data_IF_271814512982
#
_entry.id   IF_271814512982
#
_cell.length_a   1.000
_cell.length_b   1.000
_cell.length_c   1.000
_cell.angle_alpha   90.00
_cell.angle_beta   90.00
_cell.angle_gamma   90.00
#
_symmetry.space_group_name_H-M   'P 1'
#
loop_
_entity.id
_entity.type
_entity.pdbx_description
1 polymer ?
#
# COMPACT_ATOMS: atom_id res chain seq x y z
N UNK A 1 -58.81 -14.65 -13.19
CA UNK A 1 -57.94 -12.94 -13.08
C UNK A 1 -57.60 -12.36 -14.43
N UNK A 2 -58.74 -11.27 -14.10
CA UNK A 2 -58.86 -10.36 -15.58
C UNK A 2 -57.12 -9.54 -16.01
N UNK A 3 -56.74 -9.74 -17.39
CA UNK A 3 -55.44 -9.18 -17.25
C UNK A 3 -55.44 -7.41 -17.62
N UNK A 4 -57.02 -6.88 -17.59
CA UNK A 4 -57.23 -5.46 -17.22
C UNK A 4 -57.05 -5.21 -16.16
N UNK A 5 -57.53 -6.15 -15.02
CA UNK A 5 -57.51 -5.51 -13.64
C UNK A 5 -56.25 -4.78 -12.84
N UNK A 6 -54.70 -5.85 -13.45
CA UNK A 6 -53.54 -5.46 -13.25
C UNK A 6 -53.28 -4.50 -13.70
N UNK A 7 -53.53 -3.77 -14.77
CA UNK A 7 -53.06 -3.04 -15.59
C UNK A 7 -53.67 -1.44 -15.33
N UNK A 8 -54.76 -1.62 -14.73
CA UNK A 8 -55.51 -0.39 -14.30
C UNK A 8 -55.26 -0.15 -12.43
N UNK A 9 -55.14 -1.43 -11.56
CA UNK A 9 -54.11 -1.06 -10.83
C UNK A 9 -52.87 -0.88 -10.35
N UNK A 10 -52.15 -1.30 -11.46
CA UNK A 10 -50.77 -0.72 -11.90
C UNK A 10 -50.58 0.62 -12.31
N UNK A 11 -51.48 1.37 -12.93
CA UNK A 11 -51.69 2.68 -13.35
C UNK A 11 -52.21 3.55 -11.96
N UNK A 12 -53.04 3.50 -11.18
CA UNK A 12 -53.53 4.29 -10.21
C UNK A 12 -52.61 4.10 -8.98
N UNK A 13 -52.03 2.95 -9.03
CA UNK A 13 -50.44 2.79 -8.19
C UNK A 13 -49.43 3.67 -8.49
N UNK A 14 -49.12 3.82 -9.55
CA UNK A 14 -48.34 4.61 -10.44
C UNK A 14 -48.58 6.06 -10.40
N UNK A 15 -49.86 6.52 -10.75
CA UNK A 15 -50.40 7.95 -10.70
C UNK A 15 -50.16 8.48 -8.74
N UNK A 16 -50.27 7.62 -7.82
CA UNK A 16 -50.52 8.14 -6.62
C UNK A 16 -49.40 8.25 -5.82
N UNK A 17 -48.00 7.79 -6.30
CA UNK A 17 -47.21 8.12 -5.74
C UNK A 17 -46.49 9.77 -6.13
N UNK A 18 -46.34 10.17 -5.26
CA UNK A 18 -45.47 11.53 -4.93
C UNK A 18 -43.91 11.65 -6.68
N UNK A 19 -44.18 12.38 -7.45
CA UNK A 19 -42.67 12.07 -8.00
C UNK A 19 -41.65 12.32 -6.89
N UNK A 20 -40.57 11.47 -6.67
CA UNK A 20 -39.37 11.53 -6.33
C UNK A 20 -38.81 13.24 -6.97
N UNK A 21 -38.45 14.11 -6.53
CA UNK A 21 -37.33 14.94 -6.83
C UNK A 21 -36.04 14.90 -6.91
N UNK A 22 -36.17 14.42 -8.44
CA UNK A 22 -34.70 14.13 -9.13
C UNK A 22 -33.88 14.99 -8.44
N UNK A 23 -32.61 14.59 -7.72
CA UNK A 23 -31.94 15.31 -7.47
C UNK A 23 -31.14 16.42 -7.95
N UNK A 24 -30.51 17.14 -7.71
CA UNK A 24 -30.61 18.68 -8.46
C UNK A 24 -28.96 18.76 -9.09
N UNK A 25 -28.68 17.52 -9.18
CA UNK A 25 -27.08 17.13 -9.45
C UNK A 25 -27.24 16.05 -10.76
N UNK A 26 -28.53 15.58 -10.60
CA UNK A 26 -28.33 14.39 -11.41
C UNK A 26 -27.90 14.31 -12.46
N UNK A 27 -28.23 15.71 -13.41
CA UNK A 27 -27.82 16.01 -14.70
C UNK A 27 -26.24 16.14 -14.84
N UNK A 28 -25.78 16.58 -13.51
CA UNK A 28 -24.01 16.88 -13.46
C UNK A 28 -23.30 15.39 -13.50
N UNK A 29 -23.87 14.54 -12.41
CA UNK A 29 -23.61 13.31 -12.92
C UNK A 29 -23.40 12.67 -13.81
N UNK A 30 -24.52 12.66 -14.40
CA UNK A 30 -24.54 11.75 -15.53
C UNK A 30 -23.64 12.19 -17.00
N UNK A 31 -23.02 13.81 -17.05
CA UNK A 31 -22.67 13.43 -17.57
C UNK A 31 -21.00 13.46 -17.13
N UNK A 32 -20.63 13.89 -16.17
CA UNK A 32 -19.45 13.16 -15.16
C UNK A 32 -19.19 11.83 -15.86
N UNK A 33 -20.14 11.08 -15.38
CA UNK A 33 -20.10 9.40 -16.38
C UNK A 33 -20.07 8.97 -17.41
N UNK A 34 -21.02 10.04 -18.01
CA UNK A 34 -20.76 9.87 -20.07
C UNK A 34 -19.33 10.41 -20.34
N UNK A 35 -18.80 11.07 -20.03
CA UNK A 35 -17.40 11.55 -19.72
C UNK A 35 -16.37 10.19 -19.83
N UNK A 36 -16.50 9.74 -18.37
CA UNK A 36 -15.59 8.77 -18.25
C UNK A 36 -15.65 7.76 -19.08
N UNK A 37 -17.28 6.97 -19.05
CA UNK A 37 -17.24 5.89 -20.17
C UNK A 37 -17.28 6.16 -21.50
N UNK A 38 -17.24 7.28 -22.19
CA UNK A 38 -16.61 7.74 -23.22
C UNK A 38 -14.62 7.26 -23.31
N UNK A 39 -14.19 7.87 -22.64
CA UNK A 39 -12.71 7.38 -22.46
C UNK A 39 -12.33 6.41 -22.17
N UNK A 40 -12.71 5.40 -21.52
CA UNK A 40 -12.96 3.75 -21.44
C UNK A 40 -13.04 3.44 -22.32
N UNK A 41 -14.32 3.21 -23.34
CA UNK A 41 -14.88 2.73 -24.45
C UNK A 41 -13.43 3.07 -25.93
N UNK A 42 -13.55 4.06 -25.80
CA UNK A 42 -11.84 4.79 -26.30
C UNK A 42 -10.94 3.49 -26.21
N UNK A 43 -10.51 3.08 -24.89
CA UNK A 43 -9.30 2.48 -24.86
C UNK A 43 -9.60 1.24 -25.11
N UNK A 44 -10.74 0.36 -24.87
CA UNK A 44 -11.22 -0.78 -24.94
C UNK A 44 -11.55 -1.28 -26.71
N UNK A 45 -11.32 0.02 -27.83
CA UNK A 45 -11.33 -0.47 -29.32
C UNK A 45 -9.88 -0.45 -29.53
N UNK A 46 -8.85 0.26 -28.72
CA UNK A 46 -7.65 0.12 -29.31
C UNK A 46 -6.97 -0.93 -28.64
N UNK A 47 -7.34 -1.63 -27.95
CA UNK A 47 -6.59 -3.13 -27.30
C UNK A 47 -6.94 -4.08 -28.18
N UNK A 48 -8.34 -4.14 -28.85
CA UNK A 48 -8.70 -4.98 -29.50
C UNK A 48 -8.18 -5.37 -30.84
N UNK A 49 -7.72 -4.24 -31.31
CA UNK A 49 -7.08 -4.27 -32.86
C UNK A 49 -5.58 -4.40 -32.61
N UNK A 50 -4.79 -4.28 -31.62
CA UNK A 50 -3.53 -4.73 -30.94
C UNK A 50 -3.49 -6.59 -30.84
N UNK A 51 -4.71 -6.72 -30.41
CA UNK A 51 -4.57 -8.18 -30.54
C UNK A 51 -5.25 -8.77 -31.57
N UNK A 52 -5.79 -8.50 -32.56
CA UNK A 52 -6.50 -9.18 -33.83
C UNK A 52 -4.77 -8.60 -35.05
N UNK A 53 -3.80 -7.56 -34.81
CA UNK A 53 -2.84 -7.45 -35.34
C UNK A 53 -1.76 -8.58 -34.89
N UNK A 54 -1.37 -8.94 -33.25
CA UNK A 54 -0.74 -9.87 -32.73
C UNK A 54 -1.20 -11.23 -33.03
N UNK A 55 -2.11 -11.40 -33.13
CA UNK A 55 -2.72 -13.08 -33.27
C UNK A 55 -2.82 -13.30 -35.14
N UNK A 56 -3.48 -12.22 -36.37
CA UNK A 56 -3.49 -12.68 -37.23
C UNK A 56 -2.43 -12.78 -38.18
N UNK A 57 -1.03 -12.03 -37.56
CA UNK A 57 -0.06 -12.21 -38.04
C UNK A 57 1.14 -13.77 -37.84
N UNK A 58 0.86 -14.54 -36.73
CA UNK A 58 1.35 -15.69 -36.39
C UNK A 58 0.94 -17.02 -37.07
N UNK A 59 0.40 -17.20 -37.85
CA UNK A 59 -0.07 -18.74 -38.82
C UNK A 59 1.42 -18.85 -39.70
N UNK A 60 2.22 -17.99 -40.24
CA UNK A 60 3.26 -18.24 -41.39
C UNK A 60 4.33 -18.18 -40.91
N UNK A 61 5.07 -17.98 -39.95
CA UNK A 61 6.15 -17.86 -39.46
C UNK A 61 6.81 -19.36 -38.93
N UNK A 62 5.93 -20.94 -38.79
CA UNK A 62 6.01 -21.81 -37.99
C UNK A 62 7.07 -22.88 -39.42
N UNK A 63 6.72 -22.88 -40.42
CA UNK A 63 7.47 -22.88 -41.58
C UNK A 63 9.09 -23.18 -41.78
N UNK A 64 9.60 -22.10 -41.03
CA UNK A 64 11.22 -21.85 -41.26
C UNK A 64 11.97 -21.52 -39.84
N UNK A 65 11.58 -22.92 -39.19
CA UNK A 65 12.49 -22.84 -37.88
C UNK A 65 13.34 -24.10 -38.36
N UNK A 66 14.43 -24.26 -38.30
CA UNK A 66 15.29 -25.00 -38.43
C UNK A 66 15.22 -26.58 -37.60
N UNK A 67 15.40 -27.30 -37.56
CA UNK A 67 15.58 -28.45 -37.18
C UNK A 67 16.87 -28.73 -36.12
N UNK A 68 16.42 -27.87 -34.81
CA UNK A 68 17.61 -28.06 -34.04
C UNK A 68 17.83 -29.94 -33.68
N UNK A 69 18.41 -30.27 -34.73
CA UNK A 69 19.63 -31.26 -33.94
C UNK A 69 20.66 -31.30 -33.71
N UNK A 70 21.22 -30.59 -32.49
CA UNK A 70 22.35 -30.32 -31.79
C UNK A 70 22.68 -30.81 -30.17
N UNK A 71 23.24 -32.15 -30.05
CA UNK A 71 23.48 -31.65 -28.66
C UNK A 71 24.49 -30.98 -28.24
N UNK A 72 24.93 -29.99 -28.91
CA UNK A 72 25.27 -28.75 -28.31
C UNK A 72 25.14 -28.25 -26.93
N UNK A 73 26.06 -28.84 -26.04
CA UNK A 73 26.84 -28.85 -24.70
C UNK A 73 26.90 -27.44 -24.43
N UNK A 74 25.60 -26.81 -23.64
CA UNK A 74 25.52 -25.61 -23.20
C UNK A 74 27.47 -24.99 -23.10
N UNK A 75 27.71 -24.07 -23.16
CA UNK A 75 29.01 -23.49 -23.51
C UNK A 75 28.89 -22.57 -21.78
N UNK A 76 29.80 -23.02 -20.83
CA UNK A 76 29.93 -22.25 -20.04
C UNK A 76 29.60 -20.58 -20.05
N UNK A 77 28.33 -19.81 -19.50
CA UNK A 77 27.68 -18.45 -19.51
C UNK A 77 29.11 -18.11 -19.12
N UNK A 78 29.88 -17.34 -20.22
CA UNK A 78 30.64 -16.22 -19.35
C UNK A 78 29.77 -15.13 -18.20
N UNK A 79 30.69 -15.51 -16.96
CA UNK A 79 29.73 -14.75 -15.87
C UNK A 79 30.16 -13.33 -16.34
N UNK A 80 28.77 -12.51 -16.49
CA UNK A 80 29.13 -10.89 -16.28
C UNK A 80 29.42 -10.80 -15.07
N UNK A 81 30.53 -10.08 -14.82
CA UNK A 81 30.57 -9.86 -13.54
C UNK A 81 30.17 -8.57 -13.51
N UNK A 82 28.77 -8.31 -12.65
CA UNK A 82 27.84 -7.57 -12.33
C UNK A 82 28.50 -6.90 -10.70
N UNK A 83 28.82 -5.28 -11.35
CA UNK A 83 29.48 -4.50 -10.24
C UNK A 83 28.51 -4.77 -8.66
N UNK A 84 29.43 -5.03 -7.85
CA UNK A 84 29.27 -5.46 -6.47
C UNK A 84 28.84 -3.76 -5.39
N UNK A 85 28.10 -3.57 -4.74
CA UNK A 85 28.07 -2.24 -4.02
C UNK A 85 29.28 -2.47 -3.47
N UNK A 86 29.63 -3.81 -2.57
CA UNK A 86 30.90 -3.96 -1.95
C UNK A 86 32.51 -3.47 -2.64
N UNK A 87 32.17 -3.62 -3.99
CA UNK A 87 33.96 -3.34 -4.68
C UNK A 87 33.92 -1.85 -5.22
N UNK A 88 32.50 -1.19 -5.12
CA UNK A 88 32.78 0.78 -4.91
C UNK A 88 33.11 1.25 -3.91
N UNK A 89 34.06 2.62 -4.57
CA UNK A 89 34.84 3.45 -3.73
C UNK A 89 33.89 3.81 -2.26
N UNK A 90 34.05 3.84 -1.39
CA UNK A 90 33.96 4.68 -0.51
C UNK A 90 33.02 6.13 -0.88
N UNK A 91 32.28 6.37 -0.28
CA UNK A 91 31.10 7.76 -1.07
C UNK A 91 30.22 8.71 -0.38
N UNK A 92 29.76 9.64 -0.06
CA UNK A 92 29.34 10.75 0.71
C UNK A 92 30.61 11.28 1.11
N UNK A 93 30.33 12.74 1.51
CA UNK A 93 30.57 14.04 2.00
C UNK A 93 32.13 13.38 3.43
N UNK A 94 32.24 12.03 3.80
CA UNK A 94 33.69 11.35 4.77
C UNK A 94 34.40 10.63 3.46
N UNK A 95 34.27 10.28 2.57
CA UNK A 95 34.53 9.45 1.75
C UNK A 95 36.18 9.59 1.91
N UNK A 96 37.09 10.69 2.48
CA UNK A 96 38.56 10.62 1.71
C UNK A 96 38.63 10.85 3.56
N UNK A 97 38.18 10.59 4.52
CA UNK A 97 38.41 10.80 6.29
C UNK A 97 38.92 9.30 6.12
N UNK A 98 39.81 8.96 6.08
CA UNK A 98 40.53 7.32 6.04
C UNK A 98 40.29 6.86 7.44
N UNK A 99 41.01 7.92 8.36
CA UNK A 99 40.80 7.37 9.81
C UNK A 99 39.82 7.03 10.66
N UNK A 100 38.58 8.30 10.34
CA UNK A 100 37.21 7.76 10.74
C UNK A 100 36.47 6.78 10.36
N UNK A 101 36.85 6.19 8.76
CA UNK A 101 36.78 4.98 8.42
C UNK A 101 36.91 4.07 8.77
N UNK A 102 37.76 3.80 9.06
CA UNK A 102 38.65 2.43 9.55
C UNK A 102 38.21 2.51 11.15
N UNK A 103 38.15 3.71 11.49
CA UNK A 103 37.65 3.46 12.75
C UNK A 103 36.21 3.08 12.75
N UNK A 104 35.18 3.34 12.26
CA UNK A 104 33.63 2.75 12.13
C UNK A 104 33.94 1.29 11.29
N UNK A 105 34.66 1.01 10.63
CA UNK A 105 34.61 -0.14 9.89
C UNK A 105 35.07 -1.29 11.10
N UNK A 106 35.45 -0.49 12.13
CA UNK A 106 36.35 -1.63 13.65
C UNK A 106 35.23 -1.64 14.65
N UNK A 107 33.81 -1.12 14.18
CA UNK A 107 32.72 -1.15 15.25
C UNK A 107 32.07 -2.55 15.57
N UNK A 108 31.86 -2.73 16.99
CA UNK A 108 31.53 -3.93 16.70
C UNK A 108 29.89 -4.39 16.00
N UNK A 109 28.91 -5.11 15.29
CA UNK A 109 28.34 -5.45 15.22
C UNK A 109 27.33 -6.66 16.44
N UNK A 110 25.72 -5.87 16.22
CA UNK A 110 25.12 -6.61 17.10
C UNK A 110 24.49 -7.42 16.19
N UNK A 111 25.15 -8.41 16.54
CA UNK A 111 23.81 -9.90 15.44
C UNK A 111 23.07 -9.96 16.55
N UNK A 112 22.02 -10.51 16.10
CA UNK A 112 20.67 -11.04 16.83
C UNK A 112 20.88 -12.81 17.17
N UNK A 113 20.27 -13.72 17.61
CA UNK A 113 20.73 -14.43 18.26
C UNK A 113 20.08 -15.72 17.58
N UNK A 114 18.91 -15.52 16.45
CA UNK A 114 18.80 -16.06 15.51
C UNK A 114 19.78 -16.30 14.52
N UNK A 115 20.86 -15.69 14.21
CA UNK A 115 21.64 -16.05 12.77
C UNK A 115 22.90 -16.16 13.08
N UNK A 116 22.78 -17.88 12.92
CA UNK A 116 23.54 -18.94 13.43
C UNK A 116 25.12 -18.41 12.67
N UNK A 117 25.32 -18.32 11.94
CA UNK A 117 26.17 -17.81 10.71
C UNK A 117 27.37 -16.86 11.15
N UNK A 118 27.26 -16.20 12.72
CA UNK A 118 27.73 -15.37 13.74
C UNK A 118 29.02 -14.06 13.12
N UNK A 119 29.92 -13.30 13.61
CA UNK A 119 29.56 -11.87 13.39
C UNK A 119 30.80 -12.36 12.24
N UNK A 120 30.45 -11.51 11.19
CA UNK A 120 31.83 -11.07 10.46
C UNK A 120 33.29 -11.06 10.21
N UNK A 121 34.42 -11.46 10.05
CA UNK A 121 35.47 -10.58 10.93
C UNK A 121 35.74 -9.48 10.78
N UNK A 122 36.49 -8.68 11.31
CA UNK A 122 36.14 -6.92 11.28
C UNK A 122 37.31 -6.62 9.87
N UNK A 123 38.06 -7.84 9.65
CA UNK A 123 39.02 -7.62 8.73
C UNK A 123 38.12 -7.25 7.19
N UNK A 124 36.66 -7.86 6.96
CA UNK A 124 36.56 -7.65 5.89
C UNK A 124 35.13 -6.50 5.51
N UNK A 125 35.32 -5.31 6.66
CA UNK A 125 34.44 -4.51 7.50
C UNK A 125 35.01 -3.58 6.24
N UNK A 126 33.74 -2.92 5.38
CA UNK A 126 34.23 -1.51 4.64
C UNK A 126 33.09 -0.70 4.89
N UNK A 127 33.71 0.32 4.57
CA UNK A 127 32.46 1.42 4.82
C UNK A 127 31.89 1.89 3.19
N UNK A 128 30.66 1.53 2.84
CA UNK A 128 30.40 2.16 1.28
C UNK A 128 30.05 3.32 1.04
N UNK A 129 29.42 3.96 2.37
CA UNK A 129 28.91 5.20 2.47
C UNK A 129 28.94 5.81 3.82
N UNK A 130 28.96 7.22 4.17
CA UNK A 130 29.11 8.09 5.32
C UNK A 130 29.46 9.59 5.18
N UNK A 131 28.47 10.53 5.87
CA UNK A 131 27.97 11.72 5.79
C UNK A 131 27.14 11.96 7.04
N UNK A 132 27.64 13.60 6.65
CA UNK A 132 25.80 13.91 7.90
C UNK A 132 24.91 14.48 6.79
N UNK A 133 24.04 14.19 7.01
CA UNK A 133 22.41 14.57 6.67
C UNK A 133 21.19 14.65 7.58
N UNK A 134 20.35 15.79 7.48
CA UNK A 134 19.89 16.31 8.16
C UNK A 134 20.17 16.27 10.01
N UNK A 135 21.61 16.52 10.39
CA UNK A 135 21.73 16.99 11.69
C UNK A 135 21.94 15.44 12.17
N UNK A 136 22.38 14.39 10.94
CA UNK A 136 22.37 12.87 11.72
C UNK A 136 23.62 12.98 11.05
N UNK A 137 24.99 11.89 11.56
CA UNK A 137 25.81 11.32 11.01
C UNK A 137 25.33 10.05 11.16
N UNK A 138 25.79 9.29 9.94
CA UNK A 138 25.28 8.28 9.23
C UNK A 138 26.18 7.48 8.48
N UNK A 139 26.79 6.27 8.68
CA UNK A 139 27.45 5.49 8.04
C UNK A 139 26.72 3.97 7.75
N UNK A 140 27.12 3.42 6.47
CA UNK A 140 27.19 2.40 5.76
C UNK A 140 28.08 1.05 5.97
N UNK A 141 28.13 0.27 6.74
CA UNK A 141 29.43 -0.73 7.08
C UNK A 141 29.04 -1.99 6.10
N UNK A 142 29.23 -2.65 5.24
CA UNK A 142 29.32 -3.58 4.17
C UNK A 142 30.42 -4.72 4.73
N UNK A 143 29.95 -6.10 4.69
CA UNK A 143 30.82 -7.02 4.65
C UNK A 143 30.52 -8.25 3.65
N UNK A 144 32.22 -8.63 3.17
CA UNK A 144 31.04 -10.20 2.28
C UNK A 144 32.42 -11.45 2.54
N UNK A 145 31.69 -12.08 2.94
CA UNK A 145 32.02 -13.39 3.64
C UNK A 145 31.41 -14.81 2.92
N UNK A 146 32.15 -15.66 2.31
CA UNK A 146 31.77 -16.55 1.22
C UNK A 146 30.58 -16.35 0.23
N UNK A 147 30.67 -15.14 -0.37
CA UNK A 147 30.04 -14.59 -1.17
C UNK A 147 28.85 -14.16 -0.95
N UNK A 148 28.29 -13.96 0.11
CA UNK A 148 27.24 -13.01 0.64
C UNK A 148 27.18 -12.17 1.20
N UNK A 149 26.83 -10.87 0.60
CA UNK A 149 27.38 -9.54 1.01
C UNK A 149 25.85 -8.97 2.10
N UNK A 150 26.64 -8.79 3.06
CA UNK A 150 25.91 -8.22 4.47
C UNK A 150 26.40 -6.57 4.96
N UNK A 151 25.36 -6.26 5.44
CA UNK A 151 25.62 -4.21 5.93
C UNK A 151 24.79 -4.52 7.41
N UNK A 152 25.17 -3.24 8.02
CA UNK A 152 24.77 -2.56 8.89
C UNK A 152 25.23 -0.84 9.43
N UNK A 153 24.11 -0.36 9.11
CA UNK A 153 23.86 1.13 9.24
C UNK A 153 23.99 1.27 10.35
N UNK A 154 25.13 2.63 10.67
CA UNK A 154 25.28 3.34 12.42
C UNK A 154 24.45 4.88 12.19
N UNK A 155 24.37 5.02 13.07
CA UNK A 155 23.78 6.41 13.16
C UNK A 155 24.29 7.20 14.43
N UNK A 156 24.75 8.37 14.47
CA UNK A 156 25.18 9.65 15.66
C UNK A 156 24.82 10.68 15.21
N UNK A 157 24.87 11.76 16.37
CA UNK A 157 24.83 13.52 15.90
C UNK A 157 25.51 13.73 14.97
N UNK A 158 24.87 14.57 14.56
CA UNK A 158 26.04 15.36 13.58
C UNK A 158 27.30 15.73 13.94
N UNK A 159 28.36 15.38 13.24
CA UNK A 159 29.67 15.83 13.73
C UNK A 159 30.31 14.85 14.35
N UNK A 160 29.55 13.54 14.99
CA UNK A 160 29.64 12.21 15.70
C UNK A 160 31.35 11.52 15.49
N UNK A 161 31.87 11.38 16.14
CA UNK A 161 33.17 10.42 16.40
C UNK A 161 33.14 9.37 16.25
N UNK A 162 33.85 7.98 15.51
CA UNK A 162 33.65 6.74 15.45
C UNK A 162 33.00 5.97 16.56
N UNK A 163 33.51 6.12 18.27
CA UNK A 163 32.76 5.76 19.08
C UNK A 163 31.81 6.47 19.75
N UNK A 164 31.04 7.43 19.10
CA UNK A 164 29.78 8.23 19.28
C UNK A 164 28.79 6.74 18.34
N UNK A 165 29.38 6.53 17.03
CA UNK A 165 28.48 6.44 16.75
C UNK A 165 27.24 4.83 17.22
N UNK A 166 26.11 4.52 17.16
CA UNK A 166 25.28 3.60 17.46
C UNK A 166 24.70 2.28 15.79
N UNK A 167 24.99 1.04 16.07
CA UNK A 167 24.19 0.47 15.30
C UNK A 167 22.70 1.11 15.00
N UNK A 168 22.25 1.08 14.32
CA UNK A 168 20.85 1.53 13.95
C UNK A 168 20.03 0.76 13.40
N UNK A 169 20.84 -0.06 12.62
CA UNK A 169 19.97 -1.34 12.17
C UNK A 169 20.72 -3.14 12.52
N UNK A 170 19.50 -3.99 12.75
CA UNK A 170 20.24 -5.33 12.81
C UNK A 170 21.12 -5.52 11.00
N UNK A 171 22.00 -6.56 10.91
CA UNK A 171 22.71 -7.53 9.99
C UNK A 171 21.72 -7.78 8.87
N UNK A 172 21.96 -6.82 7.61
CA UNK A 172 21.18 -7.59 6.42
C UNK A 172 21.97 -8.15 5.51
N UNK A 173 21.36 -8.85 4.52
CA UNK A 173 21.72 -9.53 4.22
C UNK A 173 21.59 -8.99 2.68
N UNK A 174 22.47 -8.43 1.74
CA UNK A 174 22.45 -7.57 0.46
C UNK A 174 22.21 -8.34 -0.76
N UNK A 175 21.92 -7.99 -1.75
CA UNK A 175 21.86 -8.40 -3.36
C UNK A 175 22.96 -7.73 -4.08
N UNK A 176 24.41 -8.08 -4.23
CA UNK A 176 25.52 -6.80 -4.36
C UNK A 176 25.11 -5.95 -5.49
N UNK A 177 24.03 -6.32 -6.20
CA UNK A 177 23.65 -5.22 -7.34
C UNK A 177 22.38 -4.26 -7.31
N UNK A 178 22.08 -4.59 -6.37
CA UNK A 178 20.39 -3.55 -5.84
C UNK A 178 20.68 -2.72 -4.87
N UNK A 179 20.48 -1.09 -4.79
CA UNK A 179 20.50 -0.37 -4.09
C UNK A 179 19.95 -0.47 -2.45
N UNK A 180 20.10 0.04 -1.96
CA UNK A 180 19.60 0.06 -0.49
C UNK A 180 19.62 1.48 -0.01
N UNK A 181 18.19 1.66 0.00
CA UNK A 181 17.50 2.85 0.78
C UNK A 181 17.42 2.59 2.65
N UNK A 182 17.92 3.45 3.38
CA UNK A 182 18.32 3.84 4.90
C UNK A 182 16.92 4.97 4.99
N UNK A 183 15.84 4.88 5.81
CA UNK A 183 15.61 5.71 7.00
C UNK A 183 15.64 5.68 8.00
N UNK A 184 15.83 7.05 8.80
CA UNK A 184 16.20 7.37 10.22
C UNK A 184 15.05 8.52 10.75
N UNK A 185 15.25 8.64 12.12
CA UNK A 185 14.21 9.63 11.99
C UNK A 185 14.97 10.29 13.74
N UNK A 186 15.27 11.11 13.40
CA UNK A 186 16.18 11.70 15.15
C UNK A 186 14.97 11.72 16.12
N UNK A 187 15.36 11.19 17.32
CA UNK A 187 14.47 11.38 18.44
C UNK A 187 14.43 13.30 18.70
N UNK A 188 12.87 13.71 18.04
CA UNK A 188 12.51 15.03 18.33
C UNK A 188 12.87 16.08 16.89
N UNK A 189 13.05 15.59 15.65
CA UNK A 189 12.93 15.79 14.55
C UNK A 189 11.56 15.96 13.82
N UNK A 190 10.70 16.76 13.23
CA UNK A 190 9.65 16.95 12.90
C UNK A 190 9.73 16.35 11.11
N UNK A 191 11.14 15.75 10.63
CA UNK A 191 11.47 15.37 9.70
C UNK A 191 12.40 14.15 9.72
N UNK A 192 12.41 13.51 8.57
CA UNK A 192 13.29 12.26 8.63
C UNK A 192 14.85 12.49 7.82
N UNK A 193 15.72 11.87 7.70
CA UNK A 193 16.60 11.78 6.73
C UNK A 193 16.18 10.27 5.98
N UNK A 194 16.74 10.48 4.72
CA UNK A 194 16.77 9.47 3.73
C UNK A 194 17.98 9.24 3.28
N UNK A 195 18.69 7.80 2.76
CA UNK A 195 19.90 8.32 2.54
C UNK A 195 19.86 6.88 1.66
N UNK A 196 20.04 6.93 0.75
CA UNK A 196 19.99 6.03 -0.98
C UNK A 196 21.64 5.54 -1.19
N UNK A 197 22.10 4.39 -1.36
CA UNK A 197 23.23 4.01 -1.96
C UNK A 197 23.14 2.80 -2.99
N UNK A 198 22.97 3.14 -4.19
CA UNK A 198 23.16 2.46 -5.61
C UNK A 198 24.18 2.17 -5.84
N UNK A 199 24.76 2.31 -7.16
CA UNK A 199 26.03 2.00 -8.40
C UNK A 199 26.23 3.34 -8.77
N UNK A 200 27.41 3.54 -8.80
CA UNK A 200 27.65 4.73 -10.08
C UNK A 200 26.70 5.36 -10.78
N UNK A 201 26.53 6.76 -11.28
CA UNK A 201 25.44 6.94 -11.97
C UNK A 201 24.21 6.13 -12.05
N UNK A 202 23.11 5.61 -10.75
CA UNK A 202 22.20 5.77 -10.61
C UNK A 202 21.64 7.45 -10.16
N UNK A 203 20.29 7.90 -10.29
CA UNK A 203 19.54 8.87 -9.89
C UNK A 203 18.34 8.09 -8.64
N UNK A 204 18.63 9.58 -8.23
CA UNK A 204 17.26 8.99 -6.95
C UNK A 204 16.13 10.32 -7.17
N UNK A 205 14.82 9.88 -7.18
CA UNK A 205 14.03 10.28 -6.24
C UNK A 205 13.48 9.84 -5.31
N UNK A 206 12.71 10.39 -4.56
CA UNK A 206 11.68 9.93 -3.30
C UNK A 206 10.31 10.39 -3.36
N UNK A 207 8.92 10.05 -2.51
CA UNK A 207 7.78 9.67 -2.93
C UNK A 207 7.91 10.42 -1.56
N UNK A 208 6.98 11.68 -1.62
CA UNK A 208 6.82 12.35 -0.16
C UNK A 208 5.31 12.02 0.17
N UNK A 209 4.96 11.56 -0.59
CA UNK A 209 3.05 11.50 -0.38
C UNK A 209 2.18 11.36 -1.58
N UNK A 210 1.30 11.40 -1.51
CA UNK A 210 -0.10 11.34 -2.47
C UNK A 210 -0.98 12.41 -1.90
N UNK A 211 -1.12 13.15 -2.14
CA UNK A 211 -2.04 14.00 -2.16
C UNK A 211 -3.49 13.90 -3.09
N UNK A 212 -4.63 14.05 -2.38
CA UNK A 212 -5.84 13.88 -2.65
C UNK A 212 -7.12 14.97 -3.37
N UNK A 213 -7.18 15.34 -4.75
CA UNK A 213 -7.55 16.52 -4.71
C UNK A 213 -9.23 16.29 -4.40
N UNK A 214 -10.06 17.45 -4.35
CA UNK A 214 -11.54 17.38 -3.96
C UNK A 214 -12.13 16.27 -5.40
N UNK A 215 -12.17 16.39 -6.39
CA UNK A 215 -12.57 15.50 -7.44
C UNK A 215 -12.30 14.12 -7.05
N UNK A 216 -11.42 13.40 -6.21
CA UNK A 216 -10.60 12.14 -5.91
C UNK A 216 -9.70 11.79 -7.18
N UNK A 217 -8.70 13.04 -7.23
CA UNK A 217 -7.99 12.70 -8.28
C UNK A 217 -6.60 12.45 -6.99
N UNK A 218 -6.12 11.29 -7.54
CA UNK A 218 -4.38 11.31 -7.00
C UNK A 218 -3.17 12.34 -7.49
N UNK A 219 -2.55 13.11 -6.32
CA UNK A 219 -1.18 13.53 -7.45
C UNK A 219 -0.33 12.84 -6.52
N UNK A 220 0.67 12.20 -7.01
CA UNK A 220 2.19 11.75 -6.29
C UNK A 220 3.10 12.72 -6.25
N UNK A 221 3.38 13.05 -5.36
CA UNK A 221 4.75 14.25 -4.88
C UNK A 221 5.88 13.34 -4.55
N UNK A 222 6.64 13.65 -6.00
CA UNK A 222 7.80 12.99 -6.20
C UNK A 222 8.78 14.18 -6.54
N UNK A 223 10.36 14.20 -5.34
CA UNK A 223 10.88 14.63 -5.16
C UNK A 223 12.51 14.21 -5.49
N UNK A 224 13.66 15.12 -6.08
CA UNK A 224 14.94 14.27 -6.27
C UNK A 224 15.31 14.76 -5.21
N UNK A 225 15.90 13.19 -4.77
CA UNK A 225 16.87 13.64 -3.31
C UNK A 225 18.00 13.87 -4.16
N UNK A 226 19.13 14.95 -3.37
CA UNK A 226 20.38 15.56 -3.91
C UNK A 226 20.95 14.18 -3.21
N UNK A 227 21.83 14.07 -4.44
CA UNK A 227 22.96 13.08 -4.54
C UNK A 227 24.01 13.02 -5.70
N UNK A 228 24.74 12.38 -5.59
CA UNK A 228 26.16 12.52 -6.71
C UNK A 228 26.49 10.44 -6.90
N UNK A 229 26.80 10.27 -8.04
CA UNK A 229 27.89 8.64 -8.00
C UNK A 229 26.81 7.82 -7.71
N UNK A 230 25.77 8.10 -7.63
CA UNK A 230 24.71 6.84 -7.17
C UNK A 230 24.42 6.49 -5.99
N UNK A 231 25.05 7.84 -4.92
CA UNK A 231 24.80 7.92 -3.44
C UNK A 231 23.93 9.54 -3.57
N UNK A 232 22.76 9.06 -2.87
CA UNK A 232 21.49 10.11 -2.25
C UNK A 232 21.23 10.32 -1.15
N UNK A 233 21.12 12.01 -0.13
CA UNK A 233 21.07 11.77 1.39
C UNK A 233 19.95 12.90 1.44
N UNK A 234 19.06 13.36 1.67
CA UNK A 234 18.15 14.12 2.17
C UNK A 234 17.52 14.32 3.56
N UNK A 235 17.06 15.40 4.14
CA UNK A 235 15.78 15.32 4.69
C UNK A 235 14.43 15.00 3.91
N UNK A 236 13.65 14.72 4.77
CA UNK A 236 12.35 13.81 3.59
C UNK A 236 11.25 14.36 4.92
N UNK A 237 10.49 15.00 4.69
CA UNK A 237 8.76 15.50 5.70
C UNK A 237 8.05 14.23 6.06
N UNK A 238 7.50 14.17 7.38
CA UNK A 238 6.72 13.47 7.93
C UNK A 238 7.39 12.46 8.28
N UNK A 239 8.36 12.38 9.69
CA UNK A 239 8.52 11.09 10.04
C UNK A 239 7.80 10.23 10.18
N UNK A 240 6.46 9.63 10.33
CA UNK A 240 5.32 8.73 10.58
C UNK A 240 4.89 8.02 8.86
N UNK A 241 4.72 9.01 7.79
CA UNK A 241 4.44 8.30 7.25
C UNK A 241 5.51 7.75 5.98
N UNK A 242 6.81 8.22 6.34
CA UNK A 242 8.36 7.73 5.34
C UNK A 242 8.66 6.59 6.45
N UNK A 243 8.42 5.82 7.49
CA UNK A 243 9.10 5.22 8.11
C UNK A 243 8.28 3.86 7.31
N UNK A 244 7.27 3.96 6.62
CA UNK A 244 5.80 2.55 6.18
C UNK A 244 6.41 2.83 4.88
N UNK A 245 6.63 3.76 4.15
CA UNK A 245 6.09 4.55 2.75
C UNK A 245 7.38 5.30 2.35
N UNK A 246 8.88 5.47 2.54
CA UNK A 246 9.62 6.41 1.75
C UNK A 246 9.56 5.41 0.54
N UNK A 247 9.05 5.63 -0.38
CA UNK A 247 9.25 4.91 -1.90
C UNK A 247 10.63 5.91 -2.40
N UNK A 248 11.65 4.80 -2.18
CA UNK A 248 12.59 5.83 -3.06
C UNK A 248 12.75 5.15 -4.94
N UNK A 249 12.47 5.98 -5.51
CA UNK A 249 12.82 5.24 -6.73
C UNK A 249 13.70 5.93 -7.13
N UNK A 250 14.66 4.70 -7.93
CA UNK A 250 16.21 4.44 -8.02
C UNK A 250 16.36 4.27 -9.51
N UNK A 251 16.58 5.19 -10.40
CA UNK A 251 16.78 4.76 -12.34
C UNK A 251 18.02 5.00 -12.23
N UNK A 252 18.30 3.85 -13.32
CA UNK A 252 19.85 3.51 -13.88
C UNK A 252 19.67 3.52 -14.88
N UNK A 253 20.75 4.35 -16.03
CA UNK A 253 20.55 5.14 -17.34
C UNK A 253 19.27 5.43 -17.81
N UNK A 254 17.87 5.99 -17.02
CA UNK A 254 16.86 6.52 -17.59
C UNK A 254 15.96 4.94 -17.43
N UNK A 255 16.32 4.04 -16.90
CA UNK A 255 15.35 3.00 -16.63
C UNK A 255 15.22 3.42 -14.79
N UNK A 256 13.77 3.00 -14.53
CA UNK A 256 13.33 2.65 -13.16
C UNK A 256 14.04 0.96 -12.79
N UNK A 257 14.51 1.30 -11.58
CA UNK A 257 15.08 -0.09 -11.11
C UNK A 257 13.30 -0.92 -9.92
N UNK A 258 13.41 -2.26 -10.54
CA UNK A 258 12.22 -2.61 -10.25
C UNK A 258 12.13 -3.19 -8.74
N UNK A 259 13.48 -3.25 -8.09
CA UNK A 259 13.76 -3.86 -7.21
C UNK A 259 14.96 -3.10 -6.19
N UNK A 260 14.68 -2.67 -5.19
CA UNK A 260 15.86 -2.35 -3.57
C UNK A 260 15.68 -2.52 -2.42
N UNK A 261 16.48 -2.77 -2.04
CA UNK A 261 16.29 -2.83 -0.13
C UNK A 261 15.92 -1.93 0.45
N UNK A 262 15.39 -1.92 1.30
CA UNK A 262 14.78 -0.77 2.16
C UNK A 262 14.60 -1.07 3.69
N UNK A 263 15.38 -0.29 4.49
CA UNK A 263 15.39 -0.56 6.01
C UNK A 263 15.38 0.74 6.55
N UNK A 264 14.83 0.93 7.77
CA UNK A 264 14.52 1.70 9.06
C UNK A 264 15.27 1.15 10.07
N UNK A 265 15.89 2.20 10.58
CA UNK A 265 16.58 2.06 11.98
C UNK A 265 15.43 1.94 12.60
N UNK A 266 16.19 1.49 13.83
CA UNK A 266 15.24 0.82 14.70
C UNK A 266 14.00 1.82 15.72
N UNK A 267 14.51 3.18 15.75
CA UNK A 267 13.73 4.34 15.98
C UNK A 267 13.04 4.59 15.05
N UNK A 268 13.08 4.65 13.99
CA UNK A 268 12.23 4.96 12.87
C UNK A 268 11.09 4.12 12.78
N UNK A 269 11.80 2.64 13.32
CA UNK A 269 10.70 1.11 12.34
C UNK A 269 9.80 1.39 14.17
N UNK A 270 10.76 2.18 15.38
CA UNK A 270 9.39 2.29 15.94
C UNK A 270 8.69 3.68 16.06
N UNK A 271 8.79 4.71 15.51
CA UNK A 271 8.02 5.46 14.81
C UNK A 271 6.89 4.88 14.24
N UNK A 272 7.17 4.33 13.14
CA UNK A 272 6.20 3.72 12.11
C UNK A 272 5.06 3.19 12.86
N UNK A 273 5.71 1.67 13.85
CA UNK A 273 5.15 1.21 14.61
C UNK A 273 3.77 1.64 15.28
N UNK A 274 4.26 2.89 15.64
CA UNK A 274 3.39 3.48 17.24
C UNK A 274 2.07 4.16 16.72
N UNK A 275 1.23 3.74 17.45
CA UNK A 275 -0.22 3.31 17.02
C UNK A 275 -0.51 5.44 16.04
N UNK A 276 -1.51 5.14 15.35
CA UNK A 276 -2.65 5.88 14.80
C UNK A 276 -3.03 6.46 15.46
N UNK A 277 -3.25 7.79 16.06
CA UNK A 277 -3.97 8.29 16.78
C UNK A 277 -4.87 8.99 15.78
N UNK A 278 -6.13 9.48 16.42
CA UNK A 278 -7.27 10.60 15.90
C UNK A 278 -8.43 9.29 15.48
N UNK A 279 -8.19 8.40 15.51
CA UNK A 279 -9.64 7.79 14.45
C UNK A 279 -11.22 7.92 15.70
N UNK A 280 -12.17 8.10 14.82
CA UNK A 280 -13.17 8.57 15.42
C UNK A 280 -14.00 6.83 15.16
N UNK A 281 -14.89 6.53 16.26
CA UNK A 281 -15.26 5.35 16.51
C UNK A 281 -16.94 6.06 16.81
N UNK A 282 -17.86 6.25 15.90
CA UNK A 282 -19.33 7.27 15.92
C UNK A 282 -20.26 5.69 16.31
N UNK A 283 -19.81 4.54 16.02
CA UNK A 283 -20.68 3.50 16.32
C UNK A 283 -20.17 1.98 17.61
N UNK A 284 -18.97 2.54 17.72
CA UNK A 284 -18.40 2.02 19.23
C UNK A 284 -18.11 0.39 18.41
N UNK A 285 -17.47 0.17 17.19
CA UNK A 285 -16.73 -1.10 16.72
C UNK A 285 -15.76 -1.22 17.50
N UNK A 286 -14.71 -0.33 17.60
CA UNK A 286 -13.38 -1.31 17.82
C UNK A 286 -13.10 -1.87 19.07
N UNK A 287 -14.70 -1.51 20.21
CA UNK A 287 -14.83 -2.66 20.84
C UNK A 287 -14.99 -4.03 20.20
N UNK A 288 -14.91 -4.43 19.54
CA UNK A 288 -15.37 -5.85 18.88
C UNK A 288 -14.16 -6.32 18.27
N UNK A 289 -12.80 -5.77 17.76
CA UNK A 289 -11.78 -6.15 16.74
C UNK A 289 -10.63 -5.76 17.62
N UNK A 290 -9.51 -6.50 17.50
CA UNK A 290 -7.99 -6.36 18.00
C UNK A 290 -8.15 -4.74 17.79
N UNK A 291 -7.74 -3.98 18.47
CA UNK A 291 -6.26 -2.95 18.83
C UNK A 291 -5.16 -3.38 17.41
N UNK A 292 -4.63 -4.05 17.62
CA UNK A 292 -3.92 -4.96 16.20
C UNK A 292 -4.34 -4.56 14.94
N UNK A 293 -5.42 -5.21 14.49
CA UNK A 293 -6.02 -4.98 13.16
C UNK A 293 -6.47 -3.82 12.78
N UNK A 294 -7.11 -2.87 13.96
CA UNK A 294 -7.33 -1.85 13.15
C UNK A 294 -5.87 -1.19 13.00
N UNK A 295 -5.06 -0.93 13.97
CA UNK A 295 -3.63 -0.57 13.39
C UNK A 295 -2.96 -0.65 12.63
N UNK A 296 -3.15 -2.05 11.42
CA UNK A 296 -2.89 -2.58 10.82
C UNK A 296 -3.19 -1.50 9.63
N UNK A 297 -4.60 -1.64 9.75
CA UNK A 297 -5.28 -1.12 8.42
C UNK A 297 -4.95 0.41 8.23
N UNK A 298 -4.93 0.80 9.65
CA UNK A 298 -4.50 2.45 9.41
C UNK A 298 -3.00 2.64 9.07
N UNK A 299 -2.35 1.83 9.42
CA UNK A 299 -0.61 1.91 8.88
C UNK A 299 -0.90 2.10 7.36
N UNK A 300 -1.60 0.89 6.66
CA UNK A 300 -1.67 0.75 5.43
C UNK A 300 -1.94 2.24 4.63
N UNK A 301 -2.91 2.75 5.29
CA UNK A 301 -2.93 4.30 4.50
C UNK A 301 -1.85 5.52 5.05
N UNK A 302 -1.48 4.90 5.86
CA UNK A 302 -0.18 5.78 6.39
C UNK A 302 0.34 5.87 5.54
N UNK A 303 0.93 4.61 5.00
CA UNK A 303 1.83 3.61 4.00
C UNK A 303 2.15 4.51 2.76
N UNK A 304 0.08 4.52 2.07
CA UNK A 304 -0.07 5.04 0.86
C UNK A 304 -0.04 6.53 0.94
N UNK A 305 -0.54 7.21 1.34
CA UNK A 305 -0.78 8.34 1.60
C UNK A 305 0.47 9.10 2.30
N UNK A 306 1.21 8.81 3.07
CA UNK A 306 2.15 9.77 3.76
C UNK A 306 1.85 10.99 3.92
N UNK A 307 2.45 12.10 3.43
CA UNK A 307 2.31 13.17 4.47
C UNK A 307 0.32 14.04 3.95
N UNK A 308 0.19 12.87 2.88
CA UNK A 308 -1.36 13.42 2.19
C UNK A 308 -2.35 13.20 3.50
N UNK A 309 -2.11 12.83 4.47
CA UNK A 309 -3.21 12.22 5.46
C UNK A 309 -2.90 13.48 6.62
N UNK A 310 -2.08 14.71 6.46
CA UNK A 310 -1.66 15.49 7.68
C UNK A 310 -3.34 16.54 7.31
N UNK A 311 -3.90 15.97 9.15
CA UNK A 311 -5.21 16.59 8.93
C UNK A 311 -6.39 16.22 8.35
N UNK A 312 -5.95 14.80 8.03
CA UNK A 312 -7.39 13.56 7.65
C UNK A 312 -7.95 13.60 9.11
N UNK A 313 -8.90 13.03 8.50
CA UNK A 313 -9.96 12.77 9.77
C UNK A 313 -10.24 11.44 9.40
N UNK A 314 -9.53 10.32 10.13
CA UNK A 314 -10.04 8.95 9.94
C UNK A 314 -11.02 8.53 10.94
N UNK A 315 -12.25 7.41 10.44
CA UNK A 315 -13.32 7.20 10.74
C UNK A 315 -13.38 5.41 10.37
N UNK A 316 -13.74 4.53 11.50
CA UNK A 316 -14.01 3.61 11.47
C UNK A 316 -15.40 3.15 11.31
N UNK A 317 -15.26 2.25 10.35
CA UNK A 317 -16.89 2.55 9.46
C UNK A 317 -17.47 1.11 9.37
N UNK A 318 -16.83 0.07 9.38
CA UNK A 318 -17.18 -1.82 10.10
C UNK A 318 -16.26 -2.25 10.19
N UNK A 319 -16.28 -2.58 11.74
CA UNK A 319 -15.74 -3.49 12.41
C UNK A 319 -15.85 -4.88 13.29
N UNK A 320 -15.82 -6.23 13.30
CA UNK A 320 -16.18 -7.01 13.64
C UNK A 320 -15.77 -9.03 13.10
N UNK A 321 -15.51 -9.79 13.68
CA UNK A 321 -15.10 -11.19 14.03
C UNK A 321 -15.79 -11.64 12.24
N UNK A 322 -14.91 -12.24 11.59
CA UNK A 322 -15.37 -13.20 10.29
C UNK A 322 -16.25 -14.47 10.42
N UNK A 323 -16.62 -15.39 10.22
CA UNK A 323 -17.18 -16.45 10.73
C UNK A 323 -16.23 -17.67 11.02
N UNK A 324 -14.91 -17.40 10.32
CA UNK A 324 -13.45 -18.02 10.57
C UNK A 324 -13.27 -17.38 12.35
N UNK A 325 -11.73 -17.93 12.86
CA UNK A 325 -10.87 -17.58 13.57
C UNK A 325 -10.52 -16.14 12.83
N UNK A 326 -11.08 -15.11 12.45
CA UNK A 326 -10.45 -13.82 11.74
C UNK A 326 -11.15 -12.35 12.26
N UNK A 327 -10.69 -11.35 11.82
CA UNK A 327 -11.90 -10.10 11.83
C UNK A 327 -11.03 -9.56 10.70
N UNK A 328 -12.14 -8.39 10.56
CA UNK A 328 -12.55 -7.74 9.46
C UNK A 328 -12.48 -5.87 9.94
N UNK A 329 -11.63 -5.05 9.28
CA UNK A 329 -11.91 -3.61 9.66
C UNK A 329 -12.25 -3.20 8.26
N UNK A 330 -12.85 -2.39 8.35
CA UNK A 330 -12.75 -1.40 7.47
C UNK A 330 -12.95 0.22 7.78
N UNK A 331 -11.87 1.21 7.23
CA UNK A 331 -11.99 2.54 7.70
C UNK A 331 -12.18 3.56 6.74
N UNK A 332 -12.03 4.42 6.92
CA UNK A 332 -12.38 5.36 5.45
C UNK A 332 -11.50 6.64 6.23
N UNK A 333 -10.88 7.55 5.40
CA UNK A 333 -10.10 9.08 5.71
C UNK A 333 -10.49 9.68 4.84
N UNK A 334 -11.11 11.14 5.68
CA UNK A 334 -11.68 12.33 4.84
C UNK A 334 -10.26 12.97 4.91
N UNK A 335 -9.88 13.52 3.46
CA UNK A 335 -8.51 14.73 3.26
C UNK A 335 -8.95 16.13 3.42
N UNK A 336 -8.48 16.69 3.85
CA UNK A 336 -8.64 18.32 4.08
C UNK A 336 -9.37 18.87 2.50
N UNK A 337 -9.00 18.31 1.54
CA UNK A 337 -10.17 18.23 0.33
C UNK A 337 -11.19 18.01 0.20
N UNK A 338 -11.86 17.22 1.19
CA UNK A 338 -13.36 16.57 1.62
C UNK A 338 -13.13 15.40 1.15
N UNK A 339 -12.16 14.94 0.18
CA UNK A 339 -12.43 13.58 -0.80
C UNK A 339 -12.32 12.53 0.08
N UNK A 340 -12.54 11.36 -0.03
CA UNK A 340 -12.68 10.60 0.87
C UNK A 340 -12.04 9.14 0.52
N UNK A 341 -11.02 8.15 0.94
CA UNK A 341 -10.57 6.83 0.65
C UNK A 341 -10.69 5.90 1.62
N UNK A 342 -11.47 4.56 0.90
CA UNK A 342 -11.59 3.62 1.90
C UNK A 342 -10.18 2.60 1.85
N UNK A 343 -10.11 2.11 3.02
CA UNK A 343 -8.96 1.12 3.40
C UNK A 343 -9.55 -0.10 4.47
N UNK A 344 -9.15 -1.17 4.32
CA UNK A 344 -9.35 -2.03 4.53
C UNK A 344 -9.14 -3.19 5.02
N UNK A 345 -9.04 -4.29 6.01
CA UNK A 345 -7.96 -5.56 6.03
C UNK A 345 -8.97 -6.39 6.84
N UNK A 346 -8.24 -7.40 6.38
CA UNK A 346 -9.07 -8.85 7.24
C UNK A 346 -8.17 -9.85 7.94
N UNK A 347 -8.22 -10.37 8.74
CA UNK A 347 -7.30 -11.29 8.83
C UNK A 347 -7.70 -12.95 9.45
N UNK A 348 -7.37 -13.82 9.20
CA UNK A 348 -7.64 -15.30 9.08
C UNK A 348 -6.67 -15.90 9.42
N UNK A 349 -6.74 -16.60 11.12
CA UNK A 349 -5.67 -17.49 11.64
C UNK A 349 -6.22 -19.18 11.01
N UNK A 350 -5.35 -19.32 10.60
CA UNK A 350 -5.65 -21.22 10.24
C UNK A 350 -5.19 -21.56 11.25
N UNK A 351 -5.60 -23.27 11.20
CA UNK A 351 -5.77 -24.14 12.45
C UNK A 351 -4.35 -24.60 13.23
N UNK A 352 -2.76 -24.37 11.85
CA UNK A 352 -1.54 -24.38 12.80
C UNK A 352 -1.31 -22.98 13.35
N UNK A 353 -1.95 -21.59 13.51
CA UNK A 353 -1.81 -21.04 14.02
C UNK A 353 -0.78 -19.67 13.41
N UNK A 354 -0.99 -20.18 12.44
CA UNK A 354 -0.70 -19.08 10.83
C UNK A 354 -1.59 -18.16 10.86
N UNK A 355 -1.50 -16.73 10.99
CA UNK A 355 -2.28 -15.40 10.89
C UNK A 355 -2.10 -15.57 9.36
N UNK A 356 -2.87 -15.28 8.27
CA UNK A 356 -3.02 -14.77 6.77
C UNK A 356 -3.64 -13.44 7.09
N UNK A 357 -3.14 -12.36 6.60
CA UNK A 357 -3.51 -10.96 6.41
C UNK A 357 -3.89 -10.23 5.39
N UNK A 358 -4.96 -9.81 4.59
CA UNK A 358 -5.17 -9.15 3.17
C UNK A 358 -5.68 -7.75 3.60
N UNK A 359 -4.94 -6.50 2.44
CA UNK A 359 -5.66 -5.43 3.09
C UNK A 359 -5.36 -5.04 1.62
N UNK A 360 -6.79 -4.10 1.67
CA UNK A 360 -6.93 -3.14 0.47
C UNK A 360 -7.14 -1.74 0.71
N UNK A 361 -6.97 -1.02 -0.50
CA UNK A 361 -7.45 0.59 -0.56
C UNK A 361 -7.96 0.64 -1.60
N UNK A 362 -9.44 1.23 -1.69
CA UNK A 362 -9.94 1.51 -2.66
C UNK A 362 -10.05 2.92 -3.62
N UNK A 363 -9.67 2.92 -4.51
CA UNK A 363 -9.69 4.44 -5.74
C UNK A 363 -10.48 5.48 -4.47
N UNK A 364 -9.85 6.71 -4.45
CA UNK A 364 -10.31 7.82 -3.63
C UNK A 364 -11.67 7.94 -4.54
N UNK A 365 -12.47 8.64 -3.47
CA UNK A 365 -14.02 9.09 -3.85
C UNK A 365 -13.63 10.63 -3.97
N UNK A 366 -14.87 11.57 -4.58
CA UNK A 366 -14.98 13.16 -4.72
C UNK A 366 -15.36 13.43 -3.17
N UNK A 367 -14.58 14.40 -2.85
CA UNK A 367 -15.63 15.28 -1.92
C UNK A 367 -16.99 15.07 -2.05
N UNK A 368 -17.68 15.09 -0.91
CA UNK A 368 -19.35 14.44 -0.99
C UNK A 368 -20.14 14.48 0.56
N UNK A 369 -20.84 13.47 0.80
CA UNK A 369 -21.16 12.49 1.55
C UNK A 369 -20.34 12.20 2.71
N UNK A 370 -20.87 12.59 3.94
CA UNK A 370 -20.25 12.11 5.25
C UNK A 370 -19.64 11.00 5.25
N UNK A 371 -18.29 10.06 5.21
CA UNK A 371 -18.03 9.02 5.41
C UNK A 371 -19.34 8.11 6.19
N UNK A 372 -19.73 8.15 7.69
CA UNK A 372 -20.92 8.52 8.48
C UNK A 372 -22.40 7.64 7.41
N UNK A 373 -22.27 8.50 6.60
CA UNK A 373 -23.91 8.91 5.65
C UNK A 373 -23.79 7.65 4.52
N UNK A 374 -22.61 7.87 3.86
CA UNK A 374 -22.21 6.84 2.82
C UNK A 374 -22.69 5.35 3.12
N UNK A 375 -23.62 5.02 1.92
CA UNK A 375 -23.63 3.05 1.76
C UNK A 375 -22.97 2.36 1.43
N UNK A 376 -22.25 2.05 1.94
CA UNK A 376 -21.19 0.88 1.65
C UNK A 376 -21.32 -0.29 1.85
N UNK A 377 -20.59 -1.39 0.97
CA UNK A 377 -20.93 -3.08 1.21
C UNK A 377 -19.42 -3.05 0.42
N UNK A 378 -18.56 -3.86 0.93
CA UNK A 378 -17.08 -4.17 0.51
C UNK A 378 -16.86 -5.33 0.77
N UNK A 379 -16.62 -5.75 -0.60
CA UNK A 379 -15.78 -7.50 -0.47
C UNK A 379 -14.18 -7.32 0.18
N UNK A 380 -14.31 -8.75 0.79
CA UNK A 380 -13.23 -8.67 1.68
C UNK A 380 -13.26 -10.62 1.69
N UNK A 381 -12.22 -11.14 0.66
CA UNK A 381 -11.91 -12.53 0.70
C UNK A 381 -13.06 -13.78 1.00
N UNK A 382 -14.54 -13.32 0.45
CA UNK A 382 -15.41 -14.26 0.66
C UNK A 382 -16.37 -13.36 1.70
N UNK A 383 -15.72 -12.26 2.74
CA UNK A 383 -16.39 -11.33 3.68
C UNK A 383 -16.93 -10.19 3.09
N UNK A 384 -18.13 -9.56 3.81
CA UNK A 384 -18.56 -8.53 3.14
C UNK A 384 -18.61 -7.40 4.69
N UNK A 385 -17.88 -6.56 4.55
CA UNK A 385 -18.22 -5.27 5.53
C UNK A 385 -19.03 -4.17 5.11
N UNK A 386 -19.93 -3.90 6.40
CA UNK A 386 -21.05 -3.03 5.69
C UNK A 386 -21.54 -1.77 6.14
N UNK A 387 -21.52 -0.81 6.03
CA UNK A 387 -21.46 0.70 6.23
C UNK A 387 -23.02 0.96 5.89
N UNK A 388 -24.36 1.07 6.65
CA UNK A 388 -25.36 2.11 6.16
C UNK A 388 -26.02 2.81 7.24
N UNK A 389 -27.72 2.51 7.28
CA UNK A 389 -27.99 3.84 8.24
C UNK A 389 -28.61 3.42 9.24
N UNK A 390 -28.37 3.93 10.70
CA UNK A 390 -27.83 3.40 12.16
C UNK A 390 -29.36 2.79 12.45
N UNK A 391 -30.66 2.85 12.04
CA UNK A 391 -31.65 2.79 12.31
C UNK A 391 -31.58 1.14 11.96
N UNK A 392 -31.03 0.80 10.68
CA UNK A 392 -30.63 -0.56 10.05
C UNK A 392 -30.33 -1.42 10.74
N UNK A 393 -30.90 -2.68 11.36
CA UNK A 393 -30.62 -3.98 12.68
C UNK A 393 -29.90 -5.12 11.45
N UNK A 394 -30.74 -5.20 10.31
CA UNK A 394 -30.37 -6.24 9.31
C UNK A 394 -29.62 -5.88 7.60
N UNK A 395 -29.20 -7.33 7.38
CA UNK A 395 -28.72 -6.47 5.94
C UNK A 395 -29.32 -8.10 4.87
N UNK A 396 -29.91 -7.60 4.45
CA UNK A 396 -29.91 -8.89 2.92
C UNK A 396 -28.76 -8.44 1.97
N UNK A 397 -27.79 -9.69 1.58
CA UNK A 397 -27.08 -9.77 0.53
C UNK A 397 -27.56 -10.45 -0.59
N UNK A 398 -27.67 -9.96 -1.69
CA UNK A 398 -28.70 -10.69 -3.11
C UNK A 398 -27.71 -10.52 -4.09
N UNK A 399 -28.06 -11.89 -5.08
CA UNK A 399 -27.26 -12.24 -6.16
C UNK A 399 -27.80 -10.80 -7.02
N UNK A 400 -27.09 -11.09 -8.65
CA UNK A 400 -27.55 -10.50 -9.19
C UNK A 400 -29.21 -10.73 -9.79
N UNK A 401 -30.28 -11.36 -9.89
CA UNK A 401 -31.36 -11.78 -9.75
C UNK A 401 -32.28 -11.13 -8.78
N UNK A 402 -31.72 -10.41 -7.64
CA UNK A 402 -32.19 -10.12 -6.61
C UNK A 402 -32.64 -10.90 -5.76
N UNK A 403 -32.12 -12.50 -6.03
CA UNK A 403 -32.43 -13.79 -4.55
C UNK A 403 -31.66 -13.03 -3.49
N UNK A 404 -32.24 -13.17 -2.10
CA UNK A 404 -31.76 -13.34 -1.05
C UNK A 404 -29.98 -14.44 -0.98
N UNK A 405 -28.98 -14.45 -0.59
CA UNK A 405 -27.80 -15.17 -0.81
C UNK A 405 -27.61 -15.40 0.95
N UNK A 406 -27.50 -14.49 2.05
CA UNK A 406 -27.65 -14.19 3.07
C UNK A 406 -28.14 -13.33 3.94
N UNK A 407 -28.16 -13.08 4.93
CA UNK A 407 -28.74 -12.09 6.11
C UNK A 407 -27.86 -12.16 7.12
N UNK A 408 -27.34 -10.58 7.15
CA UNK A 408 -26.06 -10.49 8.30
C UNK A 408 -26.99 -9.39 9.14
N UNK A 409 -26.41 -10.08 10.73
CA UNK A 409 -27.33 -8.79 11.62
C UNK A 409 -26.19 -7.33 12.02
N UNK A 410 -27.08 -6.40 11.66
CA UNK A 410 -26.46 -5.11 11.92
C UNK A 410 -26.32 -4.38 13.04
N UNK A 411 -25.54 -3.67 13.62
CA UNK A 411 -25.68 -3.20 14.92
C UNK A 411 -25.43 -1.61 14.24
N UNK A 412 -26.08 -0.79 15.17
CA UNK A 412 -25.66 0.65 14.70
C UNK A 412 -25.65 0.72 13.24
N UNK A 413 -26.36 -0.54 12.59
CA UNK A 413 -26.16 0.13 10.79
C UNK A 413 -25.06 -0.71 10.28
N UNK A 414 -23.98 -1.28 11.04
CA UNK A 414 -22.84 -1.84 10.54
C UNK A 414 -22.33 -2.87 10.78
N UNK A 415 -21.85 -3.74 9.84
CA UNK A 415 -21.59 -5.32 9.71
C UNK A 415 -21.05 -6.05 9.05
N UNK A 416 -19.92 -7.32 9.53
CA UNK A 416 -19.11 -7.96 8.62
C UNK A 416 -20.14 -9.52 8.82
N UNK A 417 -20.30 -10.11 8.10
CA UNK A 417 -20.26 -11.35 7.50
C UNK A 417 -20.03 -12.03 5.97
N UNK A 418 -20.26 -13.42 6.12
CA UNK A 418 -19.73 -14.12 4.54
C UNK A 418 -20.45 -13.49 3.81
N UNK A 419 -19.99 -13.42 2.99
CA UNK A 419 -20.92 -12.75 1.44
C UNK A 419 -22.20 -14.03 0.91
N UNK A 420 -22.07 -15.23 1.40
CA UNK A 420 -22.88 -16.54 1.60
C UNK A 420 -21.93 -17.63 0.48
N UNK A 421 -22.50 -18.98 0.58
CA UNK A 421 -21.92 -19.87 -0.69
C UNK A 421 -22.80 -19.62 -2.20
N UNK A 422 -22.43 -18.93 -3.17
CA UNK A 422 -23.31 -18.43 -4.20
C UNK A 422 -22.22 -18.10 -5.31
N UNK A 423 -23.48 -17.36 -6.48
CA UNK A 423 -23.10 -16.22 -7.29
C UNK A 423 -22.59 -15.13 -6.73
N UNK A 424 -21.59 -14.53 -7.08
CA UNK A 424 -21.18 -13.43 -6.90
C UNK A 424 -22.54 -12.32 -5.92
N UNK A 425 -22.20 -11.88 -5.16
CA UNK A 425 -23.32 -10.96 -4.29
C UNK A 425 -23.24 -9.96 -5.04
N UNK A 426 -24.37 -9.09 -5.64
CA UNK A 426 -24.26 -8.22 -6.25
C UNK A 426 -24.86 -6.79 -5.44
N UNK A 427 -26.36 -6.88 -4.96
CA UNK A 427 -26.61 -5.85 -4.27
C UNK A 427 -27.15 -6.32 -2.52
N UNK A 428 -26.61 -5.11 -1.71
CA UNK A 428 -26.93 -5.13 -0.19
C UNK A 428 -28.35 -4.22 0.22
N UNK A 429 -29.22 -4.70 0.88
CA UNK A 429 -30.69 -4.12 1.34
C UNK A 429 -30.41 -3.87 2.68
N UNK A 430 -30.32 -2.89 3.05
CA UNK A 430 -30.45 -2.32 4.58
C UNK A 430 -31.84 -2.48 5.00
N UNK A 431 -32.48 -3.22 6.47
CA UNK A 431 -33.71 -3.28 6.76
C UNK A 431 -33.53 -3.00 8.20
N UNK A 432 -34.72 -2.16 8.50
CA UNK A 432 -35.09 -1.99 9.53
C UNK A 432 -35.88 -3.31 10.53
N UNK A 433 -36.23 -3.04 11.83
CA UNK A 433 -36.20 -4.03 12.57
C UNK A 433 -37.77 -4.76 12.28
N UNK A 434 -38.66 -3.69 11.23
CA UNK A 434 -40.21 -3.82 10.98
C UNK A 434 -39.86 -4.80 9.99
N UNK A 435 -39.01 -5.13 9.20
CA UNK A 435 -38.58 -5.34 7.78
C UNK A 435 -38.62 -4.70 6.71
N UNK A 436 -39.14 -2.87 6.96
CA UNK A 436 -38.50 -2.15 6.19
C UNK A 436 -37.16 -1.59 5.35
N UNK A 437 -37.42 -1.56 4.26
CA UNK A 437 -36.17 -1.28 3.49
C UNK A 437 -35.90 0.16 3.54
N UNK A 438 -34.71 0.26 4.30
CA UNK A 438 -34.28 1.46 4.67
C UNK A 438 -33.19 1.87 3.64
N UNK A 439 -32.73 1.22 2.85
CA UNK A 439 -31.38 1.63 1.58
C UNK A 439 -31.07 0.04 1.06
N UNK A 440 -30.48 0.68 -0.61
CA UNK A 440 -30.21 -0.34 -0.86
C UNK A 440 -28.74 0.26 -1.67
N UNK A 441 -27.49 -0.60 -1.98
CA UNK A 441 -26.70 -0.40 -2.38
C UNK A 441 -25.82 -1.50 -3.09
N UNK A 442 -25.10 -1.02 -4.17
CA UNK A 442 -24.28 -2.03 -4.90
C UNK A 442 -23.44 -2.49 -4.13
N UNK A 443 -23.07 -3.98 -4.25
CA UNK A 443 -21.57 -4.34 -3.67
C UNK A 443 -20.38 -3.78 -4.19
N UNK A 444 -19.34 -3.09 -3.61
CA UNK A 444 -18.49 -2.11 -4.75
C UNK A 444 -17.35 -3.05 -5.41
N UNK A 445 -17.25 -3.13 -6.36
CA UNK A 445 -15.49 -3.35 -6.71
C UNK A 445 -14.34 -3.14 -6.26
N UNK A 446 -13.95 -3.94 -5.24
CA UNK A 446 -12.30 -3.61 -5.16
C UNK A 446 -11.61 -3.42 -6.37
N UNK A 447 -11.02 -2.52 -6.59
CA UNK A 447 -10.18 -2.10 -7.79
C UNK A 447 -8.94 -3.23 -7.58
N UNK A 448 -8.90 -4.43 -8.51
CA UNK A 448 -7.98 -5.43 -8.31
C UNK A 448 -6.07 -5.08 -8.88
#
# INVERSE_FOLDING_TARGET
MDLMDVETQLRSHLAARPALRAPDDLAERTRVRHRRQRRQQAAVVGIGLAVVLVFGSVPVLRGLLPEVGSSDTAAPSRGVTTQSLYDVPVRGPLADDEPWLQAVAALPWRVEPFDPDAPSPTATHRVAWAGDAAGTRIALVLTEVGGRLSGVWFTGPAGAEPGEMTQATGVQHLVRNQPLAFVDVPERASSGVLVVVGLPGDTVEYVDGTTVSAAGEELVDRRPLPGQDGVAAGEISGSRGLANSVRAIVSRNGRELSSMSYVASDRASAIARAPVEGLTDPRGLRARVSEQAVQQVLHMAVSTYGTGLDGATATLLAAGPTDGPGEVVLAGFTFRSGATVLVSGSTQRATNGSTTSSMSTLDPQPAGTPLTDQLLAVPLDGELALSGPRDAVRAEVLDTDGTPLTTLSLVDGTGVGSAGDGPAAATVRFLAADDTVLAETPVSETGR
#
